data_IF_547756500868
#
_entry.id   IF_547756500868
#
_cell.length_a   1.000
_cell.length_b   1.000
_cell.length_c   1.000
_cell.angle_alpha   90.00
_cell.angle_beta   90.00
_cell.angle_gamma   90.00
#
_symmetry.space_group_name_H-M   'P 1'
#
loop_
_entity.id
_entity.type
_entity.pdbx_description
1 polymer ?
2 non-polymer ?
3 water ?
#
# COMPACT_ATOMS: atom_id res chain seq x y z
C UNK A 1 8.20 10.88 10.52
N UNK A 2 8.47 12.14 10.12
CA UNK A 2 7.80 12.76 8.97
C UNK A 2 8.69 12.97 7.77
N UNK A 3 9.82 12.27 7.73
CA UNK A 3 10.75 12.38 6.60
C UNK A 3 10.05 11.90 5.33
N UNK A 4 10.59 12.30 4.18
CA UNK A 4 10.15 11.68 2.94
C UNK A 4 10.49 10.21 2.90
N UNK A 5 11.58 9.82 3.55
CA UNK A 5 11.91 8.40 3.63
C UNK A 5 10.74 7.63 4.25
N UNK A 6 10.25 8.15 5.38
CA UNK A 6 9.17 7.50 6.06
C UNK A 6 7.86 7.61 5.27
N UNK A 7 7.56 8.78 4.70
CA UNK A 7 6.33 8.93 3.93
C UNK A 7 6.33 8.00 2.74
N UNK A 8 7.45 7.88 2.05
CA UNK A 8 7.51 6.99 0.91
C UNK A 8 7.30 5.57 1.34
N UNK A 9 7.93 5.19 2.43
CA UNK A 9 7.73 3.83 2.91
C UNK A 9 6.27 3.56 3.21
N UNK A 10 5.64 4.47 3.96
CA UNK A 10 4.26 4.23 4.36
C UNK A 10 3.31 4.29 3.14
N UNK A 11 3.64 5.10 2.15
CA UNK A 11 2.85 5.15 0.94
C UNK A 11 2.96 3.84 0.17
N UNK A 12 4.18 3.32 0.01
CA UNK A 12 4.33 2.04 -0.69
C UNK A 12 3.64 0.92 0.05
N UNK A 13 3.71 0.92 1.39
CA UNK A 13 2.99 -0.07 2.15
C UNK A 13 1.47 0.08 1.97
N UNK A 14 0.99 1.32 1.87
CA UNK A 14 -0.41 1.56 1.56
C UNK A 14 -0.80 0.97 0.21
N UNK A 15 0.02 1.23 -0.82
CA UNK A 15 -0.25 0.67 -2.12
C UNK A 15 -0.34 -0.86 -2.07
N UNK A 16 0.60 -1.48 -1.35
CA UNK A 16 0.55 -2.94 -1.20
C UNK A 16 -0.73 -3.39 -0.52
N UNK A 17 -1.12 -2.69 0.55
CA UNK A 17 -2.28 -3.10 1.31
C UNK A 17 -3.59 -2.90 0.53
N UNK A 18 -3.67 -1.83 -0.29
CA UNK A 18 -4.82 -1.70 -1.19
C UNK A 18 -4.89 -2.92 -2.10
N UNK A 19 -3.76 -3.28 -2.71
CA UNK A 19 -3.73 -4.43 -3.60
C UNK A 19 -4.17 -5.70 -2.87
N UNK A 20 -3.71 -5.88 -1.62
CA UNK A 20 -4.09 -7.09 -0.86
C UNK A 20 -5.58 -7.15 -0.68
N UNK A 21 -6.21 -6.02 -0.31
CA UNK A 21 -7.65 -6.02 -0.19
C UNK A 21 -8.31 -6.37 -1.52
N UNK A 22 -7.88 -5.71 -2.59
CA UNK A 22 -8.54 -5.92 -3.88
C UNK A 22 -8.39 -7.37 -4.34
N UNK A 23 -7.25 -7.99 -4.07
CA UNK A 23 -7.09 -9.41 -4.39
C UNK A 23 -8.03 -10.27 -3.56
N UNK A 24 -8.20 -9.96 -2.28
CA UNK A 24 -9.14 -10.70 -1.46
C UNK A 24 -10.59 -10.53 -1.93
N UNK A 25 -10.85 -9.41 -2.60
CA UNK A 25 -12.16 -9.11 -3.17
C UNK A 25 -12.33 -9.62 -4.58
N UNK A 26 -11.31 -10.24 -5.17
CA UNK A 26 -11.40 -10.73 -6.54
C UNK A 26 -11.55 -9.61 -7.55
N UNK A 27 -11.00 -8.44 -7.26
CA UNK A 27 -11.02 -7.29 -8.14
C UNK A 27 -9.67 -7.00 -8.77
N UNK A 28 -8.63 -7.70 -8.29
CA UNK A 28 -7.27 -7.63 -8.81
C UNK A 28 -6.66 -9.03 -8.70
X LIG B 1 6.70 20.25 -1.77
X LIG B 1 6.83 20.72 -0.48
X LIG B 1 7.42 19.58 0.35
X LIG B 1 6.94 18.36 -0.16
X LIG B 1 7.41 17.20 0.48
X LIG B 1 6.58 16.86 1.72
X LIG B 1 5.44 16.11 1.39
X LIG B 1 4.21 16.74 1.64
X LIG B 1 3.36 15.97 2.65
X LIG B 1 2.34 16.82 3.09
X LIG B 1 2.13 16.96 4.46
X LIG B 1 1.54 18.35 4.75
X LIG B 1 2.19 18.98 5.82
X LIG B 1 2.50 20.33 5.59
X LIG B 1 3.24 20.96 6.78
X LIG B 1 4.05 20.02 7.44
X LIG B 1 4.23 20.29 8.80
X LIG B 1 5.51 19.65 9.32
X LIG B 1 5.85 18.55 8.54
X LIG B 1 6.52 20.90 -2.29
X LIG B 1 7.43 21.48 -0.46
X LIG B 1 5.96 20.97 -0.12
X LIG B 1 8.39 19.60 0.30
X LIG B 1 7.15 19.68 1.28
X LIG B 1 7.37 16.46 -0.15
X LIG B 1 8.34 17.34 0.74
X LIG B 1 7.13 16.36 2.33
X LIG B 1 6.31 17.69 2.15
X LIG B 1 4.38 17.63 1.99
X LIG B 1 3.72 16.82 0.81
X LIG B 1 2.98 15.19 2.22
X LIG B 1 3.91 15.70 3.40
X LIG B 1 1.51 16.28 4.76
X LIG B 1 2.97 16.86 4.93
X LIG B 1 1.63 18.90 3.96
X LIG B 1 0.60 18.25 4.96
X LIG B 1 3.06 20.39 4.80
X LIG B 1 1.68 20.82 5.43
X LIG B 1 3.79 21.68 6.45
X LIG B 1 2.59 21.31 7.40
X LIG B 1 4.29 21.25 8.93
X LIG B 1 3.48 19.95 9.30
X LIG B 1 6.24 20.30 9.29
X LIG B 1 5.38 19.36 10.24
X LIG B 1 5.13 18.16 8.27
#
# INVERSE_FOLDING_TARGET
>A
GGSLTEQDRQLRLLQAQIQRLLEAQSLM
>B hetero
1 P6G O1 C2 C3 O4 C5 C6 O7 C8 C9 O10 C11 C12 O13 C14 C15 O16 C17 C18 O19 H1 H21 H22 H31 H32 H51 H52 H61 H62 H81 H82 H91 H92 H111 H112 H121 H122 H141 H142 H151 H152 H171 H172 H181 H182 H19
#
